data_IF_010285816113
#
_entry.id   IF_010285816113
#
_cell.length_a   1.000
_cell.length_b   1.000
_cell.length_c   1.000
_cell.angle_alpha   90.00
_cell.angle_beta   90.00
_cell.angle_gamma   90.00
#
_symmetry.space_group_name_H-M   'P 1'
#
loop_
_entity.id
_entity.type
_entity.pdbx_description
1 polymer ?
#
# COMPACT_ATOMS: atom_id res chain seq x y z
N UNK A 1 -25.65 21.34 -4.97
CA UNK A 1 -24.81 20.67 -6.38
C UNK A 1 -24.00 21.71 -6.79
N UNK A 2 -24.25 23.11 -6.40
CA UNK A 2 -23.11 24.44 -6.83
C UNK A 2 -21.95 24.22 -6.08
N UNK A 3 -21.67 23.66 -5.03
CA UNK A 3 -20.73 23.83 -3.89
C UNK A 3 -19.51 22.99 -4.70
N UNK A 4 -20.17 21.92 -4.72
CA UNK A 4 -19.03 20.57 -4.94
C UNK A 4 -18.50 21.03 -6.60
N UNK A 5 -19.27 21.17 -7.42
CA UNK A 5 -18.13 21.78 -8.92
C UNK A 5 -17.03 22.76 -8.84
N UNK A 6 -17.40 24.00 -7.75
CA UNK A 6 -16.31 24.54 -7.39
C UNK A 6 -15.07 24.18 -6.67
N UNK A 7 -15.37 23.30 -5.44
CA UNK A 7 -14.44 22.94 -4.80
C UNK A 7 -13.59 21.73 -5.53
N UNK A 8 -14.11 20.86 -6.40
CA UNK A 8 -13.20 20.15 -7.52
C UNK A 8 -12.36 21.76 -8.60
N UNK A 9 -12.52 22.20 -9.22
CA UNK A 9 -12.15 23.25 -9.83
C UNK A 9 -11.02 23.69 -8.91
N UNK A 10 -11.32 24.20 -7.77
CA UNK A 10 -10.16 24.90 -6.94
C UNK A 10 -9.04 24.13 -6.51
N UNK A 11 -9.38 22.58 -6.24
CA UNK A 11 -8.17 21.73 -5.81
C UNK A 11 -7.66 21.04 -7.07
N UNK A 12 -8.35 21.07 -8.24
CA UNK A 12 -7.41 20.87 -9.32
C UNK A 12 -6.71 22.02 -9.66
N UNK A 13 -7.03 22.98 -9.71
CA UNK A 13 -6.04 24.36 -10.29
C UNK A 13 -5.40 24.25 -9.03
N UNK A 14 -4.89 24.11 -7.77
CA UNK A 14 -3.96 23.89 -7.12
C UNK A 14 -2.67 23.06 -7.09
N UNK A 15 -3.62 21.45 -7.74
CA UNK A 15 -2.66 20.98 -8.31
C UNK A 15 -1.73 20.76 -9.55
N UNK A 16 -2.44 21.91 -10.16
CA UNK A 16 -1.83 22.40 -11.42
C UNK A 16 -0.91 23.77 -11.20
N UNK A 17 -0.55 24.10 -10.27
CA UNK A 17 0.38 24.80 -9.89
C UNK A 17 1.04 24.46 -9.05
N UNK A 18 1.38 23.46 -8.30
CA UNK A 18 2.32 22.76 -7.71
C UNK A 18 2.87 21.96 -8.93
N UNK A 19 2.25 21.37 -9.83
CA UNK A 19 2.79 20.82 -11.26
C UNK A 19 4.02 21.96 -12.01
N UNK A 20 3.35 23.22 -11.85
CA UNK A 20 4.38 24.16 -12.80
C UNK A 20 5.24 24.19 -11.78
N UNK A 21 5.00 24.65 -10.68
CA UNK A 21 6.40 24.94 -10.02
C UNK A 21 7.53 23.84 -9.47
N UNK A 22 7.15 22.30 -10.02
CA UNK A 22 7.96 21.16 -10.25
C UNK A 22 8.97 21.40 -11.30
N UNK A 23 8.50 21.74 -12.09
CA UNK A 23 9.02 21.45 -13.90
C UNK A 23 9.31 23.03 -14.10
N UNK A 24 9.70 24.26 -13.42
CA UNK A 24 10.94 25.10 -13.73
C UNK A 24 10.76 26.04 -11.90
N UNK A 25 11.51 26.25 -11.67
CA UNK A 25 12.30 26.77 -10.73
C UNK A 25 12.05 28.15 -10.81
N UNK A 26 11.63 29.40 -11.96
CA UNK A 26 11.72 30.47 -11.97
C UNK A 26 10.24 31.45 -12.55
N UNK A 27 9.38 30.82 -11.99
CA UNK A 27 7.94 31.55 -12.01
C UNK A 27 7.60 32.80 -11.95
N UNK A 28 7.44 33.45 -12.33
CA UNK A 28 6.62 34.88 -11.81
C UNK A 28 5.43 34.57 -11.19
N UNK A 29 4.43 35.56 -10.14
CA UNK A 29 3.08 34.85 -10.09
C UNK A 29 2.40 35.84 -10.88
N UNK A 30 2.83 36.73 -12.14
CA UNK A 30 1.93 37.19 -13.41
C UNK A 30 2.73 36.21 -14.41
N UNK A 31 3.04 34.85 -14.66
CA UNK A 31 3.15 33.94 -15.14
C UNK A 31 2.00 32.82 -14.82
N UNK A 32 2.35 32.87 -13.61
CA UNK A 32 1.86 31.68 -13.18
C UNK A 32 0.23 31.74 -13.33
N UNK A 33 -0.22 33.38 -13.37
CA UNK A 33 -1.61 33.92 -13.34
C UNK A 33 -2.12 33.82 -15.07
N UNK A 34 -1.16 34.25 -15.62
CA UNK A 34 -1.28 33.68 -17.25
C UNK A 34 -1.23 32.44 -17.72
N UNK A 35 -0.74 31.32 -17.30
CA UNK A 35 -0.61 29.74 -17.19
C UNK A 35 -2.05 29.17 -16.54
N UNK A 36 -2.37 29.65 -15.74
CA UNK A 36 -3.36 28.93 -14.96
C UNK A 36 -4.63 29.94 -15.14
N UNK A 37 -4.95 30.56 -16.34
CA UNK A 37 -5.89 31.68 -16.71
C UNK A 37 -6.71 32.42 -15.34
N UNK A 38 -5.77 32.75 -14.21
CA UNK A 38 -6.52 33.17 -13.25
C UNK A 38 -6.00 34.77 -12.65
N UNK A 39 -6.75 35.34 -11.45
CA UNK A 39 -5.90 36.66 -11.18
C UNK A 39 -4.46 36.37 -10.56
N UNK A 40 -3.67 37.49 -10.14
CA UNK A 40 -2.53 37.18 -9.68
C UNK A 40 -3.19 37.17 -7.94
N UNK A 41 -3.88 37.69 -7.57
CA UNK A 41 -4.68 37.31 -6.53
C UNK A 41 -4.68 35.94 -6.26
N UNK A 42 -5.86 35.41 -6.91
CA UNK A 42 -6.18 34.09 -6.78
C UNK A 42 -4.66 32.96 -6.61
N UNK A 43 -3.93 32.90 -7.62
CA UNK A 43 -2.69 32.87 -7.04
C UNK A 43 -1.99 32.93 -6.17
N UNK A 44 -1.52 34.15 -5.30
CA UNK A 44 -1.05 34.19 -4.18
C UNK A 44 -1.78 33.59 -3.16
N UNK A 45 -3.60 33.40 -3.05
CA UNK A 45 -4.04 33.00 -1.85
C UNK A 45 -3.71 31.11 -2.45
N UNK A 46 -3.97 30.52 -3.48
CA UNK A 46 -3.49 29.55 -3.73
C UNK A 46 -2.30 28.72 -3.07
N UNK A 47 -0.89 29.82 -3.19
CA UNK A 47 0.39 29.98 -2.82
C UNK A 47 0.36 30.03 -1.35
N UNK A 48 -0.84 30.81 -0.80
CA UNK A 48 -0.16 30.80 0.68
C UNK A 48 -1.17 29.36 0.91
N UNK A 49 -2.15 29.05 0.85
CA UNK A 49 -2.83 28.00 0.88
C UNK A 49 -2.00 26.31 0.79
N UNK A 50 -1.36 26.37 0.00
CA UNK A 50 0.28 25.27 -0.20
C UNK A 50 0.83 25.25 0.98
N UNK A 51 1.55 26.45 1.19
CA UNK A 51 2.59 27.08 2.58
C UNK A 51 1.67 26.45 3.72
N UNK A 52 0.09 26.78 3.90
CA UNK A 52 -0.57 26.17 5.12
C UNK A 52 -0.64 24.63 5.69
N UNK A 53 -0.67 24.05 3.85
CA UNK A 53 -0.21 22.60 3.71
C UNK A 53 0.80 22.14 3.86
N UNK A 54 1.86 23.01 4.40
CA UNK A 54 3.46 22.65 4.45
C UNK A 54 4.16 22.44 3.27
N UNK A 55 3.86 22.95 2.40
CA UNK A 55 4.82 22.97 0.62
C UNK A 55 5.60 24.14 1.36
N UNK A 56 7.21 23.95 1.15
CA UNK A 56 7.69 25.01 1.39
C UNK A 56 8.33 25.81 0.21
N UNK A 57 7.38 26.54 -0.03
CA UNK A 57 7.46 27.99 -1.06
C UNK A 57 8.03 29.04 -0.87
N UNK A 58 8.95 29.29 -1.50
CA UNK A 58 9.64 31.08 -1.35
C UNK A 58 9.76 32.28 -2.33
N UNK A 59 9.43 32.76 -2.45
CA UNK A 59 8.85 34.31 -2.81
C UNK A 59 9.94 35.08 -2.85
N UNK A 60 10.47 35.60 -3.48
CA UNK A 60 11.61 36.88 -3.77
C UNK A 60 11.38 37.70 -4.47
N UNK A 61 11.06 38.79 -4.30
CA UNK A 61 10.21 40.38 -4.77
C UNK A 61 11.74 40.60 -5.47
N UNK A 62 11.45 41.41 -6.67
CA UNK A 62 12.81 42.18 -7.78
C UNK A 62 13.14 41.21 -9.00
N UNK A 63 14.13 42.29 -9.55
CA UNK A 63 14.62 41.88 -10.89
C UNK A 63 14.92 40.63 -10.52
N UNK A 64 14.52 39.35 -11.25
CA UNK A 64 14.90 38.01 -11.38
C UNK A 64 14.67 37.62 -9.83
N UNK A 65 13.27 37.91 -9.44
CA UNK A 65 12.80 37.27 -8.36
C UNK A 65 11.88 36.44 -8.82
N UNK A 66 11.13 35.43 -8.28
CA UNK A 66 10.38 34.31 -8.87
C UNK A 66 10.04 33.50 -7.39
N UNK A 67 9.03 32.79 -8.20
CA UNK A 67 8.07 31.54 -7.08
C UNK A 67 9.09 30.18 -6.95
N UNK A 68 9.14 29.98 -5.96
CA UNK A 68 10.38 28.85 -5.75
C UNK A 68 9.94 27.73 -5.01
N UNK A 69 9.71 26.45 -5.65
CA UNK A 69 9.39 25.67 -4.50
C UNK A 69 10.53 24.42 -4.11
N UNK A 70 10.77 24.86 -2.76
CA UNK A 70 12.10 24.45 -2.58
C UNK A 70 12.57 22.77 -2.79
N UNK A 71 13.57 22.32 -3.10
CA UNK A 71 13.83 20.85 -3.52
C UNK A 71 13.15 19.71 -2.27
N UNK A 72 13.68 20.04 -1.20
CA UNK A 72 13.00 19.57 0.10
C UNK A 72 11.74 19.26 0.45
N UNK A 73 10.98 20.28 0.15
CA UNK A 73 9.41 19.99 0.12
C UNK A 73 8.89 19.22 -1.20
N UNK A 74 9.52 17.81 -1.18
CA UNK A 74 9.04 16.50 -1.59
C UNK A 74 8.07 16.22 -0.42
N UNK A 75 6.68 17.11 -0.61
CA UNK A 75 5.76 16.18 -0.66
C UNK A 75 4.99 15.59 -1.41
N UNK A 76 5.03 14.70 -1.85
CA UNK A 76 4.52 13.62 -2.79
C UNK A 76 3.09 13.42 -2.29
N UNK A 77 2.05 14.14 -3.34
CA UNK A 77 0.56 14.11 -3.00
C UNK A 77 0.13 13.37 -4.12
N UNK A 78 0.18 12.14 -3.99
CA UNK A 78 -0.53 11.23 -4.96
C UNK A 78 -1.34 10.24 -4.00
N UNK A 79 -2.69 10.61 -4.82
CA UNK A 79 -3.79 9.66 -4.14
C UNK A 79 -3.61 8.44 -4.68
N UNK A 80 -3.59 7.70 -3.43
CA UNK A 80 -3.60 6.09 -3.87
C UNK A 80 -4.74 5.75 -3.30
N UNK A 81 -5.09 4.74 -4.09
CA UNK A 81 -6.40 4.02 -4.29
C UNK A 81 -6.22 2.98 -3.33
N UNK A 82 -7.39 1.97 -2.68
CA UNK A 82 -7.22 0.97 -1.71
C UNK A 82 -5.92 -0.10 -1.67
N UNK A 83 -5.92 -0.48 -3.47
CA UNK A 83 -5.30 -2.06 -3.37
C UNK A 83 -4.00 -1.10 -3.48
N UNK A 84 -3.65 0.13 -3.81
CA UNK A 84 -2.05 0.91 -3.88
C UNK A 84 -1.65 0.98 -2.26
N UNK A 85 -2.50 1.20 -1.83
CA UNK A 85 -2.22 1.03 0.19
C UNK A 85 -1.65 -0.07 0.21
N UNK A 86 -2.67 -1.43 -0.09
CA UNK A 86 -2.50 -2.79 0.65
C UNK A 86 -1.11 -2.87 0.20
N UNK A 87 -0.86 -2.90 -1.32
CA UNK A 87 0.95 -3.05 -2.01
C UNK A 87 1.86 -2.73 -1.42
N UNK A 88 1.75 -1.26 -0.82
CA UNK A 88 2.57 -0.54 -0.21
C UNK A 88 2.39 -1.37 1.58
N UNK A 89 1.74 -1.13 2.14
CA UNK A 89 1.93 -2.38 3.52
C UNK A 89 2.37 -3.68 3.84
N UNK A 90 2.21 -4.40 2.37
CA UNK A 90 2.85 -5.85 2.12
C UNK A 90 4.40 -5.27 1.73
N UNK A 91 4.62 -4.18 1.12
CA UNK A 91 5.95 -4.30 0.73
C UNK A 91 6.75 -3.91 1.84
N UNK A 92 6.15 -3.18 2.82
CA UNK A 92 6.73 -2.59 4.12
C UNK A 92 6.94 -3.45 4.82
N UNK A 93 6.11 -4.57 5.25
CA UNK A 93 6.00 -5.48 6.18
C UNK A 93 7.10 -6.75 5.68
N UNK A 94 6.98 -6.89 4.18
CA UNK A 94 8.50 -7.61 3.83
C UNK A 94 9.55 -7.16 3.90
N UNK A 95 9.80 -5.41 3.62
CA UNK A 95 11.27 -4.72 4.17
C UNK A 95 11.41 -4.91 5.80
N UNK A 96 10.15 -4.78 6.53
CA UNK A 96 10.94 -4.85 7.77
C UNK A 96 11.31 -6.79 7.99
N UNK A 97 10.81 -7.47 7.47
CA UNK A 97 10.63 -8.93 8.15
C UNK A 97 12.30 -9.18 7.56
N UNK A 98 12.94 -8.18 6.59
CA UNK A 98 14.48 -8.27 6.26
C UNK A 98 15.41 -7.50 6.87
N UNK A 99 16.35 -7.99 8.03
CA UNK A 99 17.15 -6.89 8.55
C UNK A 99 18.20 -6.36 7.72
N UNK A 100 18.25 -6.65 7.02
CA UNK A 100 19.49 -6.33 5.80
C UNK A 100 18.30 -5.53 4.80
N UNK A 101 17.88 -4.99 4.82
CA UNK A 101 17.06 -4.06 3.88
C UNK A 101 17.38 -2.31 4.58
N UNK A 102 18.52 -1.55 3.77
CA UNK A 102 17.97 -0.16 4.22
C UNK A 102 16.83 0.29 3.64
N UNK A 103 16.94 1.57 4.75
CA UNK A 103 15.72 2.50 4.61
C UNK A 103 14.34 2.36 4.87
N UNK A 104 14.30 0.98 5.71
CA UNK A 104 12.80 0.59 6.09
C UNK A 104 12.10 1.71 7.10
N UNK A 105 12.87 2.63 8.31
CA UNK A 105 12.78 3.26 9.08
C UNK A 105 11.75 4.12 8.13
N UNK A 106 12.54 4.86 6.94
CA UNK A 106 11.74 6.03 6.32
C UNK A 106 10.20 5.42 5.69
N UNK A 107 10.46 4.14 5.18
CA UNK A 107 8.91 3.45 4.58
C UNK A 107 7.95 3.51 5.57
N UNK A 108 8.33 2.88 6.79
CA UNK A 108 7.50 3.20 8.07
C UNK A 108 6.54 4.47 8.83
N UNK A 109 7.53 5.41 8.00
CA UNK A 109 7.09 6.83 8.53
C UNK A 109 6.35 7.21 7.35
N UNK A 110 6.70 6.95 6.02
CA UNK A 110 5.47 7.22 4.78
C UNK A 110 4.40 6.86 4.93
N UNK A 111 4.28 4.98 5.03
CA UNK A 111 3.05 4.55 5.84
C UNK A 111 2.30 5.06 7.02
N UNK A 112 2.89 5.62 7.99
CA UNK A 112 2.53 6.14 9.08
C UNK A 112 1.45 7.58 8.19
N UNK A 113 2.22 8.03 7.78
CA UNK A 113 1.73 9.53 7.21
C UNK A 113 0.39 9.14 6.52
N UNK A 114 0.48 8.15 5.32
CA UNK A 114 -0.67 7.94 4.72
C UNK A 114 -1.89 7.44 5.48
N UNK A 115 -1.62 6.80 6.74
CA UNK A 115 -2.77 6.39 7.46
C UNK A 115 -3.20 6.97 8.40
N UNK A 116 -2.26 8.19 8.97
CA UNK A 116 -3.28 9.15 9.56
C UNK A 116 -3.90 10.62 8.36
N UNK A 117 -3.62 10.48 7.30
CA UNK A 117 -4.28 11.36 5.91
C UNK A 117 -5.67 10.75 5.52
N UNK A 118 -5.80 9.13 5.94
CA UNK A 118 -7.26 8.75 5.55
C UNK A 118 -8.00 8.66 6.74
N UNK A 119 -9.37 8.94 5.60
CA UNK A 119 -10.64 9.21 6.66
C UNK A 119 -11.01 8.20 7.68
N UNK A 120 -11.67 7.97 8.67
CA UNK A 120 -11.46 6.85 10.07
C UNK A 120 -12.09 6.04 9.50
N UNK A 121 -13.25 5.86 8.25
CA UNK A 121 -13.90 4.14 8.33
C UNK A 121 -12.44 3.24 6.93
N UNK A 122 -12.22 4.25 6.35
CA UNK A 122 -10.87 3.67 5.56
C UNK A 122 -9.36 3.34 6.35
N UNK A 123 -9.26 3.74 7.47
CA UNK A 123 -7.95 3.60 8.36
C UNK A 123 -8.46 2.88 8.77
N UNK A 124 -9.96 2.43 9.36
CA UNK A 124 -10.38 1.02 10.68
C UNK A 124 -9.98 -0.07 9.12
N UNK A 125 -10.61 -0.02 8.46
CA UNK A 125 -10.38 -0.89 7.59
C UNK A 125 -9.06 -1.59 7.03
N UNK A 126 -8.30 -0.58 6.59
CA UNK A 126 -7.17 -0.74 6.54
C UNK A 126 -6.15 -1.26 7.73
N UNK A 127 -6.31 -0.52 8.98
CA UNK A 127 -5.88 -2.13 10.34
C UNK A 127 -6.26 -2.94 9.94
N UNK A 128 -7.52 -3.40 9.38
CA UNK A 128 -7.99 -4.76 9.92
C UNK A 128 -7.53 -5.91 8.59
N UNK A 129 -6.80 -5.40 7.30
CA UNK A 129 -6.27 -5.92 6.69
C UNK A 129 -4.21 -5.95 7.25
N UNK A 130 -4.13 -4.91 7.79
CA UNK A 130 -2.98 -5.06 8.77
C UNK A 130 -2.87 -6.00 9.27
N UNK A 131 -3.85 -6.45 10.09
CA UNK A 131 -3.72 -7.56 11.68
C UNK A 131 -3.34 -8.72 11.19
N UNK A 132 -4.00 -9.11 9.64
CA UNK A 132 -4.03 -10.27 8.92
C UNK A 132 -2.71 -10.30 7.84
N UNK A 133 -1.73 -9.85 8.27
CA UNK A 133 -0.03 -9.67 7.72
C UNK A 133 0.55 -10.26 8.98
N UNK A 134 0.79 -11.05 9.12
CA UNK A 134 1.59 -11.49 10.22
C UNK A 134 3.19 -11.41 9.32
N UNK A 135 4.20 -11.71 10.97
CA UNK A 135 5.55 -11.25 10.55
C UNK A 135 5.98 -12.24 11.53
N UNK A 136 6.63 -13.38 10.64
CA UNK A 136 7.61 -14.44 11.99
C UNK A 136 8.81 -14.30 11.34
N UNK A 137 9.62 -15.41 12.69
CA UNK A 137 11.27 -15.77 12.06
C UNK A 137 11.47 -16.09 10.96
N UNK A 138 12.54 -15.78 10.22
CA UNK A 138 13.28 -15.96 8.86
C UNK A 138 12.85 -18.03 8.80
N UNK A 139 12.46 -18.03 7.75
CA UNK A 139 12.13 -19.77 7.01
C UNK A 139 13.66 -20.14 7.18
N UNK A 140 13.87 -21.45 7.80
CA UNK A 140 15.46 -21.65 6.97
C UNK A 140 15.29 -22.52 6.00
N UNK A 141 15.33 -21.86 5.13
CA UNK A 141 15.82 -22.63 3.94
C UNK A 141 16.64 -21.94 3.16
N UNK A 142 17.42 -23.08 2.49
CA UNK A 142 18.24 -23.11 1.72
C UNK A 142 17.49 -22.55 0.37
N UNK A 143 18.25 -21.62 -0.47
CA UNK A 143 18.31 -20.56 -1.37
C UNK A 143 17.90 -21.87 -2.60
N UNK A 144 18.72 -22.89 -2.88
CA UNK A 144 17.57 -24.45 -3.60
C UNK A 144 16.71 -24.43 -3.36
N UNK A 145 16.07 -24.55 -1.85
CA UNK A 145 14.60 -24.88 -2.01
C UNK A 145 12.94 -23.80 -2.49
N UNK A 146 13.88 -22.48 -2.98
CA UNK A 146 12.63 -21.59 -3.16
C UNK A 146 12.30 -22.15 -4.60
N UNK A 147 11.25 -22.05 -4.83
CA UNK A 147 10.85 -22.23 -6.47
C UNK A 147 10.28 -20.65 -6.53
N UNK A 148 10.37 -20.44 -7.55
CA UNK A 148 9.40 -19.22 -8.80
C UNK A 148 7.87 -19.82 -8.25
N UNK A 149 7.77 -17.84 -8.05
CA UNK A 149 6.03 -17.79 -7.76
C UNK A 149 5.60 -17.47 -8.97
N UNK A 150 4.38 -17.63 -9.24
CA UNK A 150 3.46 -17.97 -10.48
C UNK A 150 3.03 -16.35 -10.34
N UNK A 151 3.22 -15.82 -11.30
CA UNK A 151 3.60 -14.14 -11.36
C UNK A 151 1.78 -13.43 -11.20
N UNK A 152 0.78 -15.06 -11.52
CA UNK A 152 -0.50 -14.46 -11.75
C UNK A 152 -1.14 -14.83 -9.65
N UNK A 153 -0.04 -15.61 -9.02
CA UNK A 153 -0.65 -15.52 -7.60
C UNK A 153 -1.43 -14.73 -7.29
N UNK A 154 -0.09 -13.42 -7.27
CA UNK A 154 -0.03 -11.74 -6.40
C UNK A 154 -1.78 -11.63 -6.52
N UNK A 155 -1.77 -11.05 -8.00
CA UNK A 155 -3.32 -11.05 -8.30
C UNK A 155 -4.45 -11.61 -8.12
N UNK A 156 -4.54 -12.72 -7.77
CA UNK A 156 -5.39 -13.85 -7.45
C UNK A 156 -5.76 -13.72 -5.78
N UNK A 157 -4.70 -14.09 -5.34
CA UNK A 157 -4.72 -13.90 -3.68
C UNK A 157 -5.11 -12.44 -3.28
N UNK A 158 -4.56 -11.31 -4.36
CA UNK A 158 -5.51 -10.14 -4.18
C UNK A 158 -7.09 -9.97 -4.18
N UNK A 159 -7.56 -10.29 -5.35
CA UNK A 159 -8.74 -10.11 -5.61
C UNK A 159 -9.46 -11.45 -4.36
N UNK A 160 -8.64 -12.50 -4.42
CA UNK A 160 -9.66 -13.17 -3.31
C UNK A 160 -9.93 -12.86 -1.77
N UNK A 161 -9.10 -12.58 -1.62
CA UNK A 161 -9.17 -11.43 -0.21
C UNK A 161 -10.05 -10.42 0.26
N UNK A 162 -9.86 -9.56 -0.99
CA UNK A 162 -10.38 -8.09 -1.21
C UNK A 162 -12.24 -8.71 -1.12
N UNK A 163 -12.44 -9.59 -2.37
CA UNK A 163 -13.98 -9.95 -2.37
C UNK A 163 -14.22 -10.79 -1.98
N UNK A 164 -13.55 -11.70 -0.67
CA UNK A 164 -13.59 -12.63 0.44
C UNK A 164 -14.41 -14.09 -0.61
N UNK A 165 -13.46 -14.61 -1.74
CA UNK A 165 -13.97 -15.36 -2.60
C UNK A 165 -12.78 -16.51 -2.11
N UNK A 166 -13.27 -18.16 -2.56
CA UNK A 166 -11.90 -19.05 -2.56
C UNK A 166 -11.09 -18.93 -3.32
N UNK A 167 -10.29 -19.22 -2.94
CA UNK A 167 -9.00 -19.41 -3.80
C UNK A 167 -8.58 -20.72 -4.17
N UNK A 168 -8.43 -20.86 -5.68
CA UNK A 168 -8.16 -22.31 -5.86
C UNK A 168 -6.80 -22.52 -6.60
N UNK A 169 -5.72 -23.44 -6.30
CA UNK A 169 -4.69 -23.88 -7.21
C UNK A 169 -4.05 -25.36 -6.74
N UNK A 170 -3.39 -25.15 -7.45
CA UNK A 170 -2.44 -26.92 -7.35
C UNK A 170 -1.93 -26.88 -6.45
N UNK A 171 -1.08 -27.20 -5.37
CA UNK A 171 -0.07 -27.11 -4.14
C UNK A 171 0.58 -28.28 -4.55
N UNK A 172 2.29 -28.22 -4.42
CA UNK A 172 3.04 -29.39 -4.61
C UNK A 172 3.29 -28.93 -2.98
N UNK A 173 3.34 -30.15 -2.11
CA UNK A 173 3.87 -30.37 -0.85
C UNK A 173 5.05 -30.67 -0.62
N UNK A 174 5.67 -30.56 0.60
CA UNK A 174 7.42 -30.90 0.96
C UNK A 174 7.40 -32.04 0.41
N UNK A 175 6.99 -33.21 0.04
CA UNK A 175 7.30 -34.53 -0.24
C UNK A 175 7.05 -35.08 -2.00
N UNK A 176 6.52 -33.31 -2.88
CA UNK A 176 6.61 -33.67 -4.17
C UNK A 176 4.95 -33.72 -4.46
N UNK A 177 4.27 -34.26 -3.79
CA UNK A 177 2.82 -34.61 -3.99
C UNK A 177 1.91 -33.48 -4.39
N UNK A 178 1.38 -33.63 -5.63
CA UNK A 178 0.52 -32.40 -5.91
C UNK A 178 -1.05 -32.85 -6.29
N UNK A 179 -1.98 -31.65 -5.26
CA UNK A 179 -3.22 -31.29 -4.70
C UNK A 179 -3.80 -30.51 -5.27
N UNK A 180 -4.75 -30.27 -5.54
CA UNK A 180 -6.06 -29.51 -6.30
C UNK A 180 -6.23 -28.61 -4.61
N UNK A 181 -6.40 -27.26 -4.48
CA UNK A 181 -6.84 -27.17 -3.09
C UNK A 181 -8.17 -25.49 -3.46
N UNK A 182 -8.52 -25.67 -2.79
CA UNK A 182 -9.74 -24.56 -2.96
C UNK A 182 -10.13 -24.31 -1.31
N UNK A 183 -9.72 -22.86 -0.84
CA UNK A 183 -9.40 -22.76 0.23
C UNK A 183 -9.88 -21.32 0.50
N UNK A 184 -10.47 -21.10 1.62
CA UNK A 184 -11.04 -19.49 2.06
C UNK A 184 -9.36 -18.49 2.60
N UNK A 185 -8.92 -17.69 2.11
CA UNK A 185 -7.78 -16.98 2.63
C UNK A 185 -7.85 -15.86 3.17
N UNK A 186 -7.31 -16.21 4.22
CA UNK A 186 -7.47 -15.43 5.47
C UNK A 186 -6.07 -14.49 6.09
N UNK A 187 -5.41 -14.53 5.38
CA UNK A 187 -4.15 -13.24 5.82
C UNK A 187 -2.63 -14.17 5.05
N UNK A 188 -1.67 -13.23 4.98
CA UNK A 188 -0.24 -13.86 4.69
C UNK A 188 0.82 -14.06 5.71
N UNK A 189 1.21 -14.17 6.16
CA UNK A 189 2.66 -14.97 6.99
C UNK A 189 3.75 -14.77 5.87
N UNK A 190 4.36 -14.00 6.87
CA UNK A 190 5.94 -13.44 5.90
C UNK A 190 7.09 -14.21 7.17
N UNK A 191 8.01 -15.08 6.32
CA UNK A 191 8.75 -15.75 7.08
C UNK A 191 10.20 -15.43 5.98
N UNK A 192 11.24 -14.51 5.76
CA UNK A 192 12.27 -14.07 4.64
C UNK A 192 12.84 -15.46 4.67
N UNK A 193 13.13 -15.95 3.69
CA UNK A 193 12.90 -15.66 1.90
C UNK A 193 11.48 -16.26 1.59
N UNK A 194 10.89 -16.44 2.61
CA UNK A 194 9.22 -17.54 1.87
C UNK A 194 8.53 -16.23 2.52
N UNK A 195 6.83 -16.74 1.54
CA UNK A 195 5.69 -15.93 2.57
C UNK A 195 4.98 -17.07 2.00
N UNK A 196 3.80 -17.36 2.79
CA UNK A 196 3.00 -18.44 2.95
C UNK A 196 1.56 -17.36 3.11
N UNK A 197 0.33 -18.12 2.61
CA UNK A 197 -0.91 -17.95 2.42
C UNK A 197 -1.68 -18.53 3.52
N UNK A 198 -2.24 -17.78 4.67
CA UNK A 198 -3.02 -18.29 5.96
C UNK A 198 -4.37 -18.99 5.53
N UNK A 199 -4.75 -19.66 5.10
CA UNK A 199 -6.32 -19.73 4.73
C UNK A 199 -6.60 -20.99 5.41
N UNK A 200 -8.10 -21.46 5.27
CA UNK A 200 -8.61 -22.25 6.04
C UNK A 200 -9.43 -23.24 4.61
N UNK A 201 -8.49 -24.18 5.19
CA UNK A 201 -8.66 -25.40 3.73
C UNK A 201 -10.24 -26.37 4.37
N UNK A 202 -11.14 -26.24 3.93
CA UNK A 202 -12.52 -27.12 4.00
C UNK A 202 -12.57 -28.29 4.02
N UNK A 203 -11.59 -28.95 3.10
CA UNK A 203 -11.04 -30.68 3.12
C UNK A 203 -10.84 -30.97 4.37
N UNK A 204 -9.82 -30.77 5.12
CA UNK A 204 -9.75 -31.01 6.75
C UNK A 204 -10.48 -30.41 7.41
N UNK A 205 -11.35 -29.38 7.35
CA UNK A 205 -12.11 -28.18 7.99
C UNK A 205 -10.91 -28.08 9.01
N UNK A 206 -9.71 -26.94 8.37
CA UNK A 206 -8.89 -26.77 9.29
C UNK A 206 -7.53 -25.74 8.89
N UNK A 207 -7.13 -24.42 9.76
CA UNK A 207 -6.25 -23.23 8.96
C UNK A 207 -4.75 -24.63 8.41
N UNK A 208 -4.72 -23.73 7.62
CA UNK A 208 -2.86 -24.31 6.90
C UNK A 208 -2.28 -23.52 6.49
N UNK A 209 -0.88 -23.25 6.06
CA UNK A 209 0.09 -22.47 5.20
C UNK A 209 -0.02 -23.58 4.29
N UNK A 210 0.00 -22.34 3.02
CA UNK A 210 0.20 -22.54 1.98
C UNK A 210 1.72 -21.55 1.26
N UNK A 211 2.47 -22.74 0.86
CA UNK A 211 4.13 -21.40 0.51
C UNK A 211 4.00 -21.23 -0.59
N UNK A 212 4.06 -19.79 -1.03
CA UNK A 212 3.53 -19.07 -2.49
C UNK A 212 4.13 -19.51 -3.47
N UNK A 213 5.66 -19.81 -3.19
CA UNK A 213 6.25 -20.57 -4.38
C UNK A 213 6.32 -22.10 -4.21
N UNK A 214 5.35 -22.88 -3.93
CA UNK A 214 4.21 -24.52 -4.21
C UNK A 214 3.24 -24.08 -5.06
N UNK A 215 2.41 -22.93 -5.16
CA UNK A 215 1.14 -22.74 -5.40
C UNK A 215 1.78 -22.36 -7.10
N UNK A 216 0.09 -23.45 -7.62
CA UNK A 216 0.57 -23.16 -9.21
C UNK A 216 -0.95 -22.97 -9.72
N UNK A 217 -0.55 -22.40 -11.34
CA UNK A 217 -2.46 -22.41 -11.47
C UNK A 217 -3.32 -21.51 -10.89
N UNK A 218 -3.00 -20.62 -10.23
CA UNK A 218 -4.24 -20.01 -9.01
C UNK A 218 -5.14 -19.39 -10.15
N UNK A 219 -6.36 -19.39 -9.15
CA UNK A 219 -7.72 -18.81 -10.31
C UNK A 219 -8.66 -18.72 -9.14
N UNK A 220 -9.42 -17.62 -8.67
CA UNK A 220 -10.19 -17.11 -7.77
C UNK A 220 -11.62 -17.96 -8.40
N UNK A 221 -12.47 -18.77 -7.25
CA UNK A 221 -13.77 -18.83 -7.32
C UNK A 221 -14.66 -18.32 -7.21
N UNK A 222 -15.94 -18.13 -7.74
CA UNK A 222 -17.56 -17.68 -8.09
C UNK A 222 -18.15 -17.57 -6.06
N UNK A 223 -17.44 -19.09 -5.36
CA UNK A 223 -17.85 -19.07 -4.59
C UNK A 223 -17.47 -18.17 -3.19
N UNK A 224 -18.22 -17.61 -2.31
CA UNK A 224 -17.91 -16.58 -1.14
C UNK A 224 -17.71 -17.33 0.06
N UNK A 225 -16.84 -17.07 0.98
CA UNK A 225 -16.93 -17.45 1.94
C UNK A 225 -16.54 -16.19 3.17
N UNK A 226 -17.46 -16.68 4.76
CA UNK A 226 -17.86 -15.96 5.63
C UNK A 226 -16.25 -15.67 6.77
N UNK A 227 -15.31 -14.47 6.69
CA UNK A 227 -14.48 -14.19 7.66
C UNK A 227 -14.22 -14.56 8.64
N UNK A 228 -13.46 -16.14 8.94
CA UNK A 228 -13.63 -16.45 10.50
C UNK A 228 -12.98 -15.94 11.62
N UNK A 229 -13.01 -16.07 12.67
CA UNK A 229 -12.36 -15.48 13.60
C UNK A 229 -10.82 -15.24 13.25
N UNK A 230 -10.21 -14.08 13.80
CA UNK A 230 -8.57 -14.32 13.38
C UNK A 230 -7.89 -15.26 14.60
N UNK A 231 -8.18 -15.26 15.53
CA UNK A 231 -7.32 -16.35 16.34
C UNK A 231 -7.46 -18.09 16.27
N UNK A 232 -8.68 -18.11 15.57
CA UNK A 232 -9.17 -19.42 14.67
C UNK A 232 -7.75 -19.67 13.90
N UNK A 233 -7.78 -18.48 12.64
CA UNK A 233 -7.11 -18.83 11.68
C UNK A 233 -5.67 -18.48 11.85
N UNK A 234 -5.37 -18.23 12.73
CA UNK A 234 -3.60 -17.37 13.21
C UNK A 234 -2.80 -18.93 13.70
N UNK A 235 -3.70 -19.70 14.70
CA UNK A 235 -3.51 -20.35 15.24
C UNK A 235 -2.77 -21.82 14.96
N UNK A 236 -2.18 -21.39 13.96
CA UNK A 236 -1.40 -22.07 12.59
C UNK A 236 0.12 -21.99 12.38
N UNK A 237 0.49 -20.29 12.92
CA UNK A 237 1.33 -20.30 13.28
C UNK A 237 1.79 -18.97 14.21
N UNK A 238 1.30 -19.57 15.70
CA UNK A 238 1.53 -19.18 17.35
C UNK A 238 2.90 -18.00 17.15
N UNK A 239 4.11 -18.11 16.63
CA UNK A 239 5.11 -17.49 16.75
C UNK A 239 4.97 -16.30 15.99
N UNK A 240 4.23 -16.03 15.08
CA UNK A 240 4.15 -14.74 13.76
C UNK A 240 3.23 -13.96 14.88
N UNK A 241 3.69 -12.42 14.72
CA UNK A 241 2.87 -11.26 14.98
C UNK A 241 2.31 -10.46 13.98
N UNK A 242 0.89 -9.43 13.87
CA UNK A 242 0.77 -8.69 13.45
C UNK A 242 1.80 -7.98 12.89
N UNK A 243 2.12 -6.82 11.67
CA UNK A 243 3.11 -6.16 11.02
C UNK A 243 2.84 -5.23 11.90
N UNK A 244 2.12 -4.47 12.62
CA UNK A 244 1.46 -3.03 13.48
C UNK A 244 2.03 -3.95 14.86
N UNK A 245 2.00 -4.63 15.15
CA UNK A 245 2.50 -4.90 16.82
C UNK A 245 3.70 -4.91 16.89
N UNK A 246 4.57 -4.98 15.90
CA UNK A 246 6.46 -5.43 16.45
C UNK A 246 6.88 -3.92 16.44
N UNK A 247 7.69 -3.67 17.63
CA UNK A 247 8.60 -2.77 18.15
C UNK A 247 9.35 -2.59 17.05
N UNK A 248 9.73 -1.45 17.09
CA UNK A 248 10.60 -0.80 15.55
C UNK A 248 12.00 -0.70 16.18
#
# INVERSE_FOLDING_TARGET
MRGSVLWVAIETRRDELLRCLRHRADWTVDQLANDLEVSRRTVLRDLNHLRDRGFHISSMTGPGGGVHLEPTSVMVTSQLDGDQVVALILSVALARANPWMPFVAGAEQALAKIEASLPRQRAAELQHLMQRILVGDPAQLAPADLGVIDTSLVAAVERAFTDQRLLRFEYRDARGRQTTRSVEPHGLLVRVPAWYIIAWDPTPDAPRLFRADRISRPSVDDTTFVARPHELVTGVCPDAKPHIDQPS
#
